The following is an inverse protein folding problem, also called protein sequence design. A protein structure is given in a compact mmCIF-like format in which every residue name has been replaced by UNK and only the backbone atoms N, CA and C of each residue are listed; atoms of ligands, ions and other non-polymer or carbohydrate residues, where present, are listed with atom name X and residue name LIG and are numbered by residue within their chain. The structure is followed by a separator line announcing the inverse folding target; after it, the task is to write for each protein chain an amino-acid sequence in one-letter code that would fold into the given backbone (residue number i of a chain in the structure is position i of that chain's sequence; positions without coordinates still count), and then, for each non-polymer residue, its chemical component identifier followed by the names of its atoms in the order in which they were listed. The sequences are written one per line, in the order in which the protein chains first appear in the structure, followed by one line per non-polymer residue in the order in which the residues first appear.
data_IF_846121541273
#
_entry.id   IF_846121541273
#
_cell.length_a   1.000
_cell.length_b   1.000
_cell.length_c   1.000
_cell.angle_alpha   90.00
_cell.angle_beta   90.00
_cell.angle_gamma   90.00
#
_symmetry.space_group_name_H-M   'P 1'
#
loop_
_entity.id
_entity.type
_entity.pdbx_description
1 polymer ?
#
# COMPACT_ATOMS: atom_id res chain seq x y z
N UNK A 1 28.42 2.76 -50.45
CA UNK A 1 27.94 2.10 -49.34
C UNK A 1 27.78 2.45 -48.24
N UNK A 2 26.65 2.72 -48.23
CA UNK A 2 26.10 3.21 -46.52
C UNK A 2 26.06 2.41 -45.67
N UNK A 3 27.33 2.66 -44.66
CA UNK A 3 27.50 2.20 -43.24
C UNK A 3 27.49 3.14 -42.15
N UNK A 4 26.73 4.18 -42.28
CA UNK A 4 26.84 5.55 -40.95
C UNK A 4 25.30 5.66 -40.25
N UNK A 5 24.94 4.84 -40.06
CA UNK A 5 23.52 5.28 -39.23
C UNK A 5 23.83 4.07 -37.59
N UNK A 6 24.78 4.14 -36.83
CA UNK A 6 25.24 3.55 -35.68
C UNK A 6 24.52 4.74 -34.56
N UNK A 7 23.41 4.43 -33.93
CA UNK A 7 23.09 5.25 -33.02
C UNK A 7 23.66 5.62 -32.02
N UNK A 8 23.55 7.16 -32.14
CA UNK A 8 24.20 7.92 -31.06
C UNK A 8 23.23 8.30 -30.06
N UNK A 9 22.43 7.32 -29.60
CA UNK A 9 21.49 7.36 -28.75
C UNK A 9 22.33 7.84 -27.27
N UNK A 10 22.28 8.88 -26.45
CA UNK A 10 22.89 9.11 -25.62
C UNK A 10 22.86 7.84 -24.18
N UNK A 11 23.70 7.73 -23.68
CA UNK A 11 23.60 7.10 -22.25
C UNK A 11 22.36 7.25 -21.67
N UNK A 12 21.93 8.21 -21.80
CA UNK A 12 20.79 8.90 -20.90
C UNK A 12 19.41 8.09 -21.57
N UNK A 13 19.06 7.90 -22.82
CA UNK A 13 18.04 7.34 -23.56
C UNK A 13 18.11 5.78 -23.60
N UNK A 14 19.17 5.24 -23.03
CA UNK A 14 19.24 3.82 -22.56
C UNK A 14 19.04 3.23 -20.73
N UNK A 15 19.57 4.36 -19.99
CA UNK A 15 19.06 4.16 -18.71
C UNK A 15 17.54 4.43 -18.27
N UNK A 16 17.24 5.73 -19.16
CA UNK A 16 15.44 6.38 -19.52
C UNK A 16 14.83 4.94 -19.24
N UNK A 17 15.00 4.29 -20.67
CA UNK A 17 14.61 3.22 -21.13
C UNK A 17 14.52 1.70 -20.30
N UNK A 18 15.36 1.69 -19.35
CA UNK A 18 15.35 0.38 -18.19
C UNK A 18 14.95 0.85 -17.62
N UNK A 19 14.95 2.20 -16.67
CA UNK A 19 14.12 2.30 -15.28
C UNK A 19 12.57 2.58 -15.12
N UNK A 20 12.18 2.95 -16.40
CA UNK A 20 10.47 3.13 -16.81
C UNK A 20 9.61 1.58 -16.86
N UNK A 21 10.34 0.74 -17.32
CA UNK A 21 9.88 -0.48 -17.11
C UNK A 21 9.66 -0.98 -16.44
N UNK A 22 10.86 -1.40 -15.72
CA UNK A 22 11.16 -1.55 -13.96
C UNK A 22 10.20 -0.75 -12.90
N UNK A 23 9.96 0.17 -12.92
CA UNK A 23 9.23 1.13 -12.28
C UNK A 23 7.89 0.38 -12.11
N UNK A 24 7.09 0.28 -13.70
CA UNK A 24 5.86 -0.24 -14.19
C UNK A 24 5.48 -1.80 -13.64
N UNK A 25 6.74 -2.04 -14.10
CA UNK A 25 6.88 -4.13 -13.34
C UNK A 25 6.25 -4.31 -12.14
N UNK A 26 7.12 -3.19 -11.64
CA UNK A 26 7.27 -2.99 -9.71
C UNK A 26 5.86 -2.93 -9.53
N UNK A 27 4.96 -1.92 -10.10
CA UNK A 27 4.10 -1.68 -9.56
C UNK A 27 2.65 -2.42 -9.70
N UNK A 28 3.05 -3.54 -11.11
CA UNK A 28 2.17 -4.17 -11.61
C UNK A 28 1.97 -5.84 -10.73
N UNK A 29 3.62 -5.88 -10.51
CA UNK A 29 3.79 -6.88 -9.76
C UNK A 29 3.16 -7.38 -8.47
N UNK A 30 3.38 -6.07 -7.25
CA UNK A 30 3.29 -5.94 -6.14
C UNK A 30 1.55 -5.99 -5.94
N UNK A 31 0.97 -5.02 -7.47
CA UNK A 31 -0.53 -5.41 -6.91
C UNK A 31 -1.47 -6.72 -7.44
N UNK A 32 -0.58 -7.77 -8.38
CA UNK A 32 -0.90 -8.74 -8.80
C UNK A 32 -0.73 -9.90 -7.89
N UNK A 33 0.80 -9.85 -6.63
CA UNK A 33 0.20 -10.45 -5.75
C UNK A 33 -0.66 -10.32 -4.31
N UNK A 34 -0.98 -8.53 -4.37
CA UNK A 34 -1.79 -8.17 -3.77
C UNK A 34 -3.23 -9.24 -3.77
N UNK A 35 -3.92 -9.63 -5.25
CA UNK A 35 -4.39 -9.64 -5.16
C UNK A 35 -4.76 -11.39 -4.54
N UNK A 36 -3.48 -12.01 -4.89
CA UNK A 36 -3.14 -13.47 -4.58
C UNK A 36 -3.40 -13.71 -2.88
N UNK A 37 -3.33 -12.43 -2.06
CA UNK A 37 -3.17 -12.09 -0.81
C UNK A 37 -4.44 -11.76 -0.39
N UNK A 38 -5.59 -11.49 -1.15
CA UNK A 38 -7.01 -10.41 -0.95
C UNK A 38 -7.28 -11.51 0.06
N UNK A 39 -7.50 -12.77 0.27
CA UNK A 39 -8.56 -13.75 1.37
C UNK A 39 -7.98 -13.48 2.60
N UNK A 40 -6.52 -13.10 2.66
CA UNK A 40 -5.98 -12.68 3.92
C UNK A 40 -7.11 -11.32 4.94
N UNK A 41 -7.59 -10.53 3.88
CA UNK A 41 -8.58 -9.59 4.79
C UNK A 41 -9.50 -9.97 4.89
N UNK A 42 -10.38 -11.01 4.79
CA UNK A 42 -11.63 -11.89 5.58
C UNK A 42 -10.80 -12.10 6.71
N UNK A 43 -10.01 -12.54 7.07
CA UNK A 43 -9.25 -12.92 8.36
C UNK A 43 -9.02 -12.15 9.42
N UNK A 44 -8.53 -10.83 8.59
CA UNK A 44 -8.59 -9.09 9.66
C UNK A 44 -10.11 -9.06 10.01
N UNK A 45 -10.38 -8.74 8.95
CA UNK A 45 -11.95 -7.97 9.23
C UNK A 45 -12.87 -9.23 9.93
N UNK A 46 -12.92 -10.15 9.83
CA UNK A 46 -14.29 -11.65 10.67
C UNK A 46 -13.63 -11.82 12.08
N UNK A 47 -12.01 -12.24 11.98
CA UNK A 47 -11.57 -12.61 13.06
C UNK A 47 -10.59 -11.95 14.18
N UNK A 48 -9.96 -11.06 13.72
CA UNK A 48 -9.50 -10.12 14.60
C UNK A 48 -10.39 -8.48 14.40
N UNK A 49 -10.68 -8.08 13.84
CA UNK A 49 -11.66 -6.89 14.15
C UNK A 49 -13.38 -7.07 14.53
N UNK A 50 -13.65 -8.39 14.08
CA UNK A 50 -14.93 -8.34 14.32
C UNK A 50 -16.18 -7.51 13.44
N UNK A 51 -15.68 -7.03 12.52
CA UNK A 51 -16.31 -6.24 11.97
C UNK A 51 -18.20 -6.99 11.36
N UNK A 52 -19.05 -6.41 11.36
CA UNK A 52 -20.39 -6.84 11.42
C UNK A 52 -20.67 -8.11 12.22
N UNK A 53 -20.01 -8.51 13.52
CA UNK A 53 -20.36 -9.40 13.78
C UNK A 53 -21.02 -8.78 15.61
N UNK A 54 -21.57 -9.46 16.49
CA UNK A 54 -22.20 -9.49 17.48
C UNK A 54 -21.94 -10.42 18.93
N UNK A 55 -21.96 -9.96 19.85
CA UNK A 55 -21.82 -11.40 21.03
C UNK A 55 -23.26 -11.15 21.74
N UNK A 56 -23.12 -12.44 21.99
CA UNK A 56 -24.97 -12.54 22.90
C UNK A 56 -24.68 -12.55 24.24
N UNK A 57 -25.97 -12.36 24.40
CA UNK A 57 -26.19 -11.92 25.34
C UNK A 57 -25.66 -13.27 26.80
N UNK A 58 -25.03 -12.36 27.95
CA UNK A 58 -24.61 -13.26 28.89
C UNK A 58 -25.83 -14.11 29.61
N UNK A 59 -25.69 -15.30 29.53
CA UNK A 59 -26.59 -16.59 29.84
C UNK A 59 -27.60 -17.25 28.37
N UNK A 60 -27.11 -16.31 27.29
CA UNK A 60 -28.00 -17.38 25.95
C UNK A 60 -27.20 -17.72 25.40
N UNK A 61 -27.77 -19.16 24.56
CA UNK A 61 -26.92 -19.63 23.72
C UNK A 61 -25.34 -19.06 23.09
N UNK A 62 -25.70 -18.11 22.68
CA UNK A 62 -24.57 -17.31 22.16
C UNK A 62 -23.82 -16.68 22.89
N UNK A 63 -23.68 -16.86 24.33
CA UNK A 63 -22.55 -15.96 25.07
C UNK A 63 -21.43 -16.30 25.44
N UNK A 64 -20.71 -15.24 25.52
CA UNK A 64 -19.16 -15.28 24.72
C UNK A 64 -18.40 -16.16 23.49
N UNK A 65 -19.42 -15.78 22.70
CA UNK A 65 -19.14 -16.46 20.80
C UNK A 65 -19.27 -14.80 20.40
N UNK A 66 -18.75 -15.19 19.06
CA UNK A 66 -18.70 -14.18 18.14
C UNK A 66 -19.96 -14.84 17.04
N UNK A 67 -21.10 -14.06 16.70
CA UNK A 67 -21.68 -14.34 15.62
C UNK A 67 -21.55 -13.47 14.53
N UNK A 68 -21.10 -13.62 13.79
CA UNK A 68 -20.99 -13.25 12.55
C UNK A 68 -21.23 -12.58 11.63
N UNK A 69 -22.00 -11.81 10.75
CA UNK A 69 -22.68 -11.72 9.23
C UNK A 69 -21.72 -12.86 8.14
N UNK A 70 -22.71 -13.28 7.51
CA UNK A 70 -22.74 -14.10 6.05
C UNK A 70 -21.85 -13.66 5.28
N UNK A 71 -21.29 -14.04 4.32
CA UNK A 71 -20.44 -13.60 3.38
C UNK A 71 -20.77 -12.49 2.52
N UNK A 72 -21.95 -12.12 2.30
CA UNK A 72 -22.67 -11.53 1.46
C UNK A 72 -22.44 -10.09 2.60
N UNK A 73 -22.77 -10.29 3.56
CA UNK A 73 -22.01 -9.07 4.83
C UNK A 73 -20.84 -8.53 4.46
N UNK A 74 -20.46 -9.12 3.82
CA UNK A 74 -18.35 -8.66 3.19
C UNK A 74 -18.22 -8.00 1.93
N UNK A 75 -19.13 -7.89 1.32
CA UNK A 75 -18.96 -7.73 0.22
C UNK A 75 -18.99 -6.06 -0.11
N UNK A 76 -19.01 -5.11 0.81
CA UNK A 76 -19.08 -3.76 0.66
C UNK A 76 -17.35 -3.76 1.18
N UNK A 77 -17.22 -4.54 2.08
CA UNK A 77 -15.44 -4.06 2.41
C UNK A 77 -14.83 -4.74 1.22
N UNK A 78 -14.86 -5.79 0.68
CA UNK A 78 -14.38 -6.01 -1.13
C UNK A 78 -14.65 -4.83 -1.48
N UNK A 79 -15.37 -4.57 -1.88
CA UNK A 79 -15.61 -3.67 -3.18
C UNK A 79 -14.99 -1.94 -2.80
N UNK A 80 -14.92 -1.96 -1.38
CA UNK A 80 -14.22 -0.68 -0.72
C UNK A 80 -12.11 -0.68 -1.06
N UNK A 81 -12.15 -2.29 -0.50
CA UNK A 81 -10.47 -2.47 -0.72
C UNK A 81 -9.94 -2.68 -2.28
N UNK A 82 -11.48 -3.10 -3.03
CA UNK A 82 -10.89 -3.02 -4.47
C UNK A 82 -10.73 -1.52 -4.96
N UNK A 83 -11.23 -1.02 -4.52
CA UNK A 83 -11.47 0.43 -4.73
C UNK A 83 -10.34 1.20 -4.91
N UNK A 84 -9.79 0.83 -3.53
CA UNK A 84 -8.27 1.52 -2.78
C UNK A 84 -7.63 0.58 -3.93
N UNK A 85 -7.23 -0.37 -4.25
CA UNK A 85 -6.57 -1.32 -5.28
C UNK A 85 -6.54 -0.10 -6.33
N UNK A 86 -7.27 -0.37 -7.44
CA UNK A 86 -8.26 0.14 -8.54
C UNK A 86 -7.37 1.60 -8.90
N UNK A 87 -7.32 2.29 -7.49
CA UNK A 87 -6.83 3.51 -7.57
C UNK A 87 -5.39 3.11 -7.45
N UNK A 88 -4.63 3.02 -6.79
CA UNK A 88 -3.08 2.72 -6.08
C UNK A 88 -2.43 1.76 -7.46
N UNK A 89 -3.01 0.91 -8.02
CA UNK A 89 -2.16 0.04 -9.39
C UNK A 89 -2.05 0.71 -10.62
N UNK A 90 -3.64 1.15 -11.11
CA UNK A 90 -3.54 1.38 -12.46
C UNK A 90 -2.73 2.99 -12.35
N UNK A 91 -3.79 3.91 -11.17
CA UNK A 91 -2.23 4.94 -11.46
C UNK A 91 -1.16 5.04 -11.23
N UNK A 92 -0.54 4.29 -10.00
CA UNK A 92 0.67 4.16 -9.43
C UNK A 92 1.52 3.82 -11.23
N UNK A 93 1.51 2.50 -12.03
CA UNK A 93 1.44 2.42 -13.05
C UNK A 93 1.33 3.14 -14.42
N UNK A 94 0.49 4.02 -14.53
CA UNK A 94 0.37 5.03 -15.39
C UNK A 94 1.50 6.36 -14.91
N UNK A 95 1.48 6.63 -13.51
CA UNK A 95 2.45 7.83 -13.12
C UNK A 95 4.13 7.29 -12.96
N UNK A 96 4.46 5.94 -13.35
CA UNK A 96 5.63 5.68 -13.61
C UNK A 96 5.85 5.63 -15.03
N UNK A 97 5.17 5.31 -15.84
CA UNK A 97 5.24 5.38 -17.12
C UNK A 97 5.14 6.63 -18.15
N UNK A 98 4.16 7.47 -17.57
CA UNK A 98 3.96 9.06 -18.56
C UNK A 98 4.79 9.78 -17.74
N UNK A 99 4.92 9.79 -16.54
CA UNK A 99 5.62 11.43 -16.03
C UNK A 99 6.92 10.97 -16.01
N UNK A 100 7.36 11.85 -17.21
CA UNK A 100 9.05 12.23 -17.34
C UNK A 100 10.05 12.51 -16.72
N UNK A 101 9.40 13.27 -15.66
CA UNK A 101 10.43 14.18 -14.77
C UNK A 101 10.47 13.46 -13.62
N UNK A 102 11.47 13.15 -13.58
CA UNK A 102 12.20 11.55 -12.08
C UNK A 102 11.68 12.12 -11.30
N UNK A 103 11.56 13.83 -10.64
CA UNK A 103 10.99 14.18 -8.91
C UNK A 103 9.37 14.45 -9.13
N UNK A 104 8.84 14.77 -10.30
CA UNK A 104 7.61 14.65 -10.63
C UNK A 104 7.05 13.45 -10.36
N UNK A 105 7.37 12.08 -10.64
CA UNK A 105 7.19 10.65 -10.79
C UNK A 105 7.52 10.38 -9.54
N UNK A 106 8.53 10.48 -8.64
CA UNK A 106 8.65 10.34 -7.66
C UNK A 106 7.30 10.67 -6.54
N UNK A 107 7.63 12.05 -6.61
CA UNK A 107 6.55 12.52 -5.66
C UNK A 107 5.10 12.28 -5.90
N UNK A 108 4.75 11.98 -6.69
CA UNK A 108 3.60 11.26 -7.25
C UNK A 108 3.18 9.59 -6.98
N UNK A 109 4.53 8.94 -7.31
CA UNK A 109 4.22 7.45 -6.47
C UNK A 109 4.31 7.41 -4.87
N UNK A 110 4.74 8.42 -3.94
CA UNK A 110 5.00 8.63 -3.18
C UNK A 110 3.45 8.52 -2.30
N UNK A 111 2.85 10.13 -3.22
CA UNK A 111 1.94 10.83 -2.72
C UNK A 111 0.60 9.60 -2.55
N UNK A 112 0.38 8.59 -4.00
CA UNK A 112 0.09 7.41 -4.18
C UNK A 112 0.21 6.38 -3.04
N UNK A 113 1.26 6.27 -2.48
CA UNK A 113 1.45 5.12 -1.64
C UNK A 113 1.09 5.71 -0.21
N UNK A 114 1.14 6.74 0.10
CA UNK A 114 0.52 7.32 1.59
C UNK A 114 -0.65 7.80 1.73
N UNK A 115 -1.30 8.09 0.29
CA UNK A 115 -2.74 8.14 0.35
C UNK A 115 -3.83 6.68 0.48
N UNK A 116 -2.89 5.45 -0.36
CA UNK A 116 -3.72 4.42 -0.27
C UNK A 116 -3.32 3.75 1.25
N UNK A 117 -2.20 4.01 1.64
CA UNK A 117 -1.64 3.33 3.23
C UNK A 117 -3.02 4.24 4.23
N UNK A 118 -3.31 5.66 4.09
CA UNK A 118 -4.11 6.33 4.83
C UNK A 118 -5.89 5.67 4.62
N UNK A 119 -5.83 5.43 3.47
CA UNK A 119 -7.17 5.19 3.04
C UNK A 119 -7.51 3.62 3.83
N UNK A 120 -6.42 3.01 3.60
CA UNK A 120 -6.67 1.09 4.29
C UNK A 120 -7.20 1.32 5.72
N UNK A 121 -5.93 1.87 6.65
CA UNK A 121 -5.79 2.81 8.14
C UNK A 121 -7.16 3.01 8.39
N UNK A 122 -7.25 4.12 7.63
CA UNK A 122 -8.85 4.71 8.12
C UNK A 122 -9.99 4.06 7.65
N UNK A 123 -9.92 3.05 6.80
CA UNK A 123 -11.48 2.32 6.22
C UNK A 123 -11.78 1.37 7.46
N UNK A 124 -10.32 0.53 7.67
CA UNK A 124 -10.66 -0.47 8.76
C UNK A 124 -10.59 0.10 10.06
N UNK A 125 -10.46 0.85 10.43
CA UNK A 125 -10.55 1.94 11.67
C UNK A 125 -11.75 1.92 11.86
N UNK A 126 -12.37 2.89 11.10
CA UNK A 126 -13.92 3.43 10.62
C UNK A 126 -14.89 2.56 11.13
N UNK A 127 -14.55 0.81 10.13
CA UNK A 127 -15.03 0.06 10.11
C UNK A 127 -15.18 -0.95 11.73
N UNK A 128 -13.94 -0.97 12.74
CA UNK A 128 -13.91 -1.32 13.41
C UNK A 128 -14.75 -0.68 14.75
N UNK A 129 -14.70 0.52 14.37
CA UNK A 129 -15.31 1.73 15.32
C UNK A 129 -16.47 1.20 15.04
N UNK A 130 -17.26 1.15 14.38
CA UNK A 130 -18.92 1.47 13.87
C UNK A 130 -19.72 -0.02 13.77
N UNK A 131 -19.24 -0.65 13.35
CA UNK A 131 -19.38 -2.12 12.70
C UNK A 131 -19.80 -2.92 13.45
N UNK A 132 -18.50 -3.03 14.36
CA UNK A 132 -18.87 -4.18 16.01
C UNK A 132 -19.42 -4.06 16.91
N UNK A 133 -20.51 -4.75 17.19
CA UNK A 133 -21.59 -4.80 18.41
C UNK A 133 -20.71 -5.10 19.26
N UNK A 134 -20.68 -4.04 20.00
CA UNK A 134 -19.65 -4.41 21.47
C UNK A 134 -20.44 -4.11 22.74
N UNK A 135 -21.78 -4.23 22.62
CA UNK A 135 -22.59 -3.61 23.98
C UNK A 135 -22.32 -5.09 25.41
N UNK A 136 -22.05 -6.35 24.61
CA UNK A 136 -21.48 -7.21 25.19
C UNK A 136 -20.04 -8.24 25.06
N UNK A 137 -19.22 -7.04 24.17
CA UNK A 137 -18.04 -7.75 24.28
C UNK A 137 -16.98 -6.99 25.21
N UNK A 138 -15.86 -8.01 25.63
CA UNK A 138 -14.86 -7.57 26.21
C UNK A 138 -13.88 -6.20 26.10
N UNK A 139 -14.27 -5.92 24.96
CA UNK A 139 -13.49 -4.69 24.10
C UNK A 139 -14.25 -4.00 23.15
N UNK A 140 -13.83 -2.55 23.19
CA UNK A 140 -14.57 -2.11 22.11
C UNK A 140 -14.15 -1.80 20.59
N UNK A 141 -14.81 -1.77 19.70
CA UNK A 141 -14.06 -1.75 18.43
C UNK A 141 -12.74 -0.92 17.83
N UNK A 142 -12.31 -0.35 18.75
CA UNK A 142 -11.29 0.53 18.85
C UNK A 142 -9.99 -0.12 19.03
N UNK A 143 -10.39 -1.08 20.07
CA UNK A 143 -9.33 -1.79 20.78
C UNK A 143 -9.23 -3.14 20.05
N UNK A 144 -10.04 -3.62 19.47
CA UNK A 144 -9.63 -4.91 18.70
C UNK A 144 -8.80 -3.98 17.78
N UNK A 145 -9.40 -3.07 17.10
CA UNK A 145 -8.19 -2.39 15.67
C UNK A 145 -6.90 -2.25 16.44
N UNK A 146 -6.96 -1.25 17.35
CA UNK A 146 -4.90 -1.48 17.91
C UNK A 146 -4.70 -2.32 18.24
N UNK A 147 -5.27 -3.51 18.68
CA UNK A 147 -4.40 -4.55 18.68
C UNK A 147 -3.85 -5.16 17.91
N UNK A 148 -5.44 -5.38 16.88
CA UNK A 148 -4.52 -6.78 15.76
C UNK A 148 -4.23 -5.39 14.53
N UNK A 149 -4.53 -4.20 14.07
CA UNK A 149 -4.01 -3.24 13.58
C UNK A 149 -2.76 -2.50 14.20
N UNK A 150 -2.72 -1.92 14.97
CA UNK A 150 -2.05 -0.84 15.54
C UNK A 150 -0.24 -1.49 15.34
N UNK A 151 0.08 -2.34 15.56
CA UNK A 151 1.56 -2.26 15.16
C UNK A 151 1.86 -2.14 13.88
N UNK A 152 1.33 -2.51 13.00
CA UNK A 152 1.34 -2.56 11.75
C UNK A 152 1.18 -1.04 11.04
N UNK A 153 0.04 -0.39 11.52
CA UNK A 153 -0.12 0.85 11.00
C UNK A 153 0.98 1.62 12.05
N UNK A 154 1.35 1.77 13.18
CA UNK A 154 2.53 2.27 13.36
C UNK A 154 3.76 2.69 12.66
N UNK A 155 4.58 1.12 11.97
CA UNK A 155 5.66 0.63 11.18
C UNK A 155 5.04 1.10 10.04
N UNK A 156 4.14 1.52 9.35
CA UNK A 156 3.73 1.87 8.31
C UNK A 156 3.85 3.24 7.86
N UNK A 157 2.99 4.29 9.04
CA UNK A 157 3.43 5.58 9.03
C UNK A 157 4.43 5.60 9.23
N UNK A 158 5.48 5.48 10.18
CA UNK A 158 7.22 5.65 10.46
C UNK A 158 7.67 5.82 9.00
N UNK A 159 7.37 4.66 7.89
CA UNK A 159 8.22 4.09 6.65
C UNK A 159 7.60 5.38 5.91
N UNK A 160 6.30 5.52 5.57
CA UNK A 160 5.56 6.67 5.15
C UNK A 160 6.57 8.20 5.01
N UNK A 161 6.33 8.19 6.37
CA UNK A 161 7.11 9.16 6.60
C UNK A 161 8.50 9.42 6.76
N UNK A 162 9.53 8.31 6.30
CA UNK A 162 10.77 8.23 5.93
C UNK A 162 10.72 8.01 4.35
N UNK A 163 9.83 8.05 3.31
CA UNK A 163 9.26 7.77 2.09
C UNK A 163 9.60 9.21 1.79
N UNK A 164 8.65 10.23 2.68
CA UNK A 164 8.51 11.40 2.37
C UNK A 164 9.61 12.44 2.80
N UNK A 165 9.92 12.17 4.12
CA UNK A 165 11.64 12.76 3.80
C UNK A 165 12.35 12.95 3.03
N UNK A 166 12.51 11.04 2.47
CA UNK A 166 13.27 10.90 1.76
C UNK A 166 13.33 11.29 0.27
N UNK A 167 12.06 12.82 -0.22
CA UNK A 167 11.36 13.34 -1.37
C UNK A 167 12.52 14.43 -1.41
N UNK A 168 12.93 15.10 -0.41
CA UNK A 168 13.98 16.16 -0.03
C UNK A 168 15.50 15.53 -0.65
N UNK A 169 15.80 14.77 -0.90
CA UNK A 169 17.45 14.08 -0.42
C UNK A 169 16.99 13.55 -2.12
N UNK A 170 18.15 12.94 -2.85
CA UNK A 170 18.33 13.08 -4.60
C UNK A 170 19.59 12.01 -4.33
N UNK A 171 19.67 11.40 -5.30
CA UNK A 171 21.13 10.60 -5.48
C UNK A 171 20.52 8.92 -4.61
N UNK A 172 21.49 8.77 -4.23
CA UNK A 172 21.88 7.21 -3.21
C UNK A 172 21.34 7.49 -2.28
N UNK A 173 21.06 8.54 -1.49
CA UNK A 173 20.19 8.81 -0.47
C UNK A 173 18.36 8.40 -0.26
N UNK A 174 18.18 9.19 -1.57
CA UNK A 174 16.70 8.99 -2.24
C UNK A 174 16.58 7.79 -2.21
N UNK A 175 16.86 7.16 -2.85
CA UNK A 175 17.04 5.53 -3.29
C UNK A 175 17.18 4.26 -1.61
N UNK A 176 18.12 4.93 -0.70
CA UNK A 176 18.29 4.09 0.08
C UNK A 176 16.79 4.10 1.26
N UNK A 177 16.28 5.49 1.54
CA UNK A 177 15.34 5.99 2.43
C UNK A 177 14.04 5.47 1.80
N UNK A 178 13.99 5.38 0.60
CA UNK A 178 12.55 4.82 -0.16
C UNK A 178 12.48 3.19 -0.02
N UNK A 179 13.69 2.95 -0.12
CA UNK A 179 13.97 1.10 -0.36
C UNK A 179 13.72 0.58 1.14
N UNK A 180 14.40 1.50 2.43
CA UNK A 180 13.94 1.10 3.70
C UNK A 180 12.37 1.84 3.85
N UNK A 181 11.79 2.45 3.35
CA UNK A 181 10.55 2.97 3.75
C UNK A 181 9.64 1.65 3.39
N UNK A 182 9.99 1.18 1.83
CA UNK A 182 9.26 -0.21 1.05
C UNK A 182 9.14 -1.44 2.17
N UNK A 183 10.58 -1.58 2.60
CA UNK A 183 11.13 -2.84 3.47
C UNK A 183 10.02 -2.80 4.84
N UNK A 184 10.45 -0.99 5.37
CA UNK A 184 8.99 -1.22 6.60
C UNK A 184 7.48 -1.20 6.31
N UNK A 185 7.28 -0.79 4.67
CA UNK A 185 5.78 -1.74 4.59
C UNK A 185 5.60 -2.92 4.75
N UNK A 186 6.72 -3.71 3.83
CA UNK A 186 6.62 -4.69 4.13
C UNK A 186 6.11 -5.82 5.45
N UNK A 187 7.18 -5.31 6.64
CA UNK A 187 7.19 -5.26 7.90
C UNK A 187 5.74 -4.91 8.34
N UNK A 188 4.74 -4.02 7.76
CA UNK A 188 3.52 -3.74 8.19
C UNK A 188 2.52 -5.11 7.43
N UNK A 189 2.82 -5.82 6.81
CA UNK A 189 2.64 -6.81 5.74
C UNK A 189 2.45 -7.95 6.93
N UNK A 190 3.97 -8.00 7.07
CA UNK A 190 4.32 -9.67 8.49
C UNK A 190 3.24 -9.22 9.14
N UNK A 191 3.06 -8.57 10.30
CA UNK A 191 2.91 -7.70 11.44
C UNK A 191 1.22 -8.14 11.35
N UNK A 192 0.73 -7.78 10.07
CA UNK A 192 -0.78 -7.59 9.99
C UNK A 192 -1.01 -8.14 8.13
N UNK A 193 -1.13 -9.19 7.94
CA UNK A 193 -1.56 -9.76 6.83
C UNK A 193 -2.49 -9.86 5.93
N UNK A 194 -3.56 -9.11 6.71
CA UNK A 194 -5.10 -9.19 6.50
C UNK A 194 -5.55 -7.54 5.73
N UNK A 195 -3.74 -6.88 6.03
CA UNK A 195 -3.25 -5.27 5.02
C UNK A 195 -3.00 -5.54 3.72
N UNK A 196 -2.21 -6.76 3.65
CA UNK A 196 -1.67 -6.99 1.98
C UNK A 196 -2.71 -6.61 0.55
N UNK A 197 -3.72 -6.38 0.58
CA UNK A 197 -4.72 -6.12 -0.60
C UNK A 197 -3.92 -4.73 -0.81
N UNK A 198 -3.81 -4.08 -0.34
CA UNK A 198 -3.57 -2.25 -0.27
C UNK A 198 -2.12 -1.93 0.52
N UNK A 199 -1.05 -2.55 1.09
CA UNK A 199 -0.32 -2.47 1.41
C UNK A 199 1.05 -2.76 0.48
N UNK A 200 0.62 -4.06 0.00
CA UNK A 200 1.61 -4.74 -1.00
C UNK A 200 1.45 -3.83 -2.18
N UNK A 201 0.56 -3.25 -2.96
CA UNK A 201 0.77 -2.15 -3.68
C UNK A 201 1.79 -0.44 -3.40
N UNK A 202 1.89 0.05 -2.16
CA UNK A 202 2.17 0.79 -1.56
C UNK A 202 3.93 0.31 -1.69
N UNK A 203 4.13 -1.06 -1.56
CA UNK A 203 5.42 -1.19 -1.63
C UNK A 203 6.01 -1.25 -3.34
N UNK A 204 5.27 -1.63 -4.28
CA UNK A 204 5.18 -1.72 -5.64
C UNK A 204 5.51 -0.31 -5.76
N UNK A 205 4.90 0.57 -5.66
CA UNK A 205 5.20 2.37 -5.39
C UNK A 205 6.31 2.68 -5.02
N UNK A 206 6.62 2.70 -3.71
CA UNK A 206 7.64 3.29 -2.73
C UNK A 206 9.06 2.24 -3.98
N UNK A 207 9.01 0.94 -4.03
CA UNK A 207 9.81 0.63 -5.06
C UNK A 207 10.15 1.31 -6.58
N UNK A 208 8.54 1.43 -7.05
CA UNK A 208 8.95 2.45 -8.24
C UNK A 208 9.30 3.56 -8.05
N UNK A 209 9.42 4.51 -7.15
CA UNK A 209 9.87 5.75 -6.79
C UNK A 209 11.07 5.79 -5.94
N UNK A 210 11.33 4.51 -5.79
CA UNK A 210 12.94 4.48 -5.56
C UNK A 210 14.05 3.95 -6.97
N UNK A 211 13.37 3.55 -8.24
CA UNK A 211 14.13 3.21 -9.38
C UNK A 211 13.89 5.20 -10.34
N UNK A 212 12.39 5.36 -9.54
CA UNK A 212 13.44 6.69 -10.73
C UNK A 212 13.82 8.02 -9.73
N UNK A 213 14.52 7.33 -8.35
CA UNK A 213 15.62 8.00 -8.12
C UNK A 213 16.97 7.83 -8.29
N UNK A 214 17.06 6.44 -8.95
CA UNK A 214 18.38 5.67 -10.04
C UNK A 214 18.87 6.57 -10.63
N UNK A 215 17.22 7.10 -11.53
CA UNK A 215 17.54 7.48 -13.12
C UNK A 215 18.46 9.03 -12.62
N UNK A 216 19.68 9.80 -12.94
CA UNK A 216 20.38 10.76 -13.04
C UNK A 216 19.71 11.73 -13.60
N UNK A 217 18.60 12.53 -13.24
CA UNK A 217 18.26 13.77 -14.00
C UNK A 217 19.76 14.70 -13.74
N UNK A 218 19.94 15.08 -14.57
CA UNK A 218 21.12 16.35 -15.06
C UNK A 218 20.43 17.83 -13.88
N UNK A 219 21.22 18.39 -13.55
CA UNK A 219 21.35 19.67 -12.95
C UNK A 219 20.53 20.71 -14.70
N UNK A 220 19.13 20.95 -13.69
CA UNK A 220 18.79 21.76 -14.74
C UNK A 220 19.08 22.90 -13.80
N UNK A 221 20.29 23.97 -14.02
CA UNK A 221 20.44 25.02 -13.54
C UNK A 221 18.71 26.16 -13.72
N UNK A 222 18.71 26.84 -12.81
CA UNK A 222 17.06 27.92 -13.64
C UNK A 222 17.74 28.66 -15.01
#
# INVERSE_FOLDING_TARGET
MNRAGASNQSPRAVDAARTVPGAVFAVLVSGALALVLAWTAMSLLRLQLHVGCSMGKPGSEGAYTWICSDGIGYLGFAIVFGAIWMFAVPLGALAAALIRHERSARVALVALATTTAAAILASTNHWASRLVDDLYSPMTGEQYWQQAVGPAALVCSVSLAVATIGLVFRGRIAVVLTLAAAAGVVGSVVLQPGLSINLLPVVGLLAAAAMRAMSPSLRQRP
#
